data_IF_820476329992
#
_entry.id   IF_820476329992
#
_cell.length_a   1.000
_cell.length_b   1.000
_cell.length_c   1.000
_cell.angle_alpha   90.00
_cell.angle_beta   90.00
_cell.angle_gamma   90.00
#
_symmetry.space_group_name_H-M   'P 1'
#
loop_
_entity.id
_entity.type
_entity.pdbx_description
1 polymer ?
#
# COMPACT_ATOMS: atom_id res chain seq x y z
N UNK A 1 -5.28 -3.70 14.04
CA UNK A 1 -4.44 -3.54 12.88
C UNK A 1 -3.19 -2.83 13.29
N UNK A 2 -1.76 -3.01 13.60
CA UNK A 2 -0.97 -2.06 13.93
C UNK A 2 0.00 -1.33 12.64
N UNK A 3 -0.67 -0.21 12.14
CA UNK A 3 0.41 0.21 11.29
C UNK A 3 1.75 0.63 11.76
N UNK A 4 2.92 -0.19 10.72
CA UNK A 4 4.33 0.52 11.07
C UNK A 4 4.98 2.07 11.26
N UNK A 5 3.90 2.51 12.85
CA UNK A 5 4.58 3.74 12.71
C UNK A 5 5.72 4.37 13.06
N UNK A 6 6.29 3.76 13.30
CA UNK A 6 7.91 4.57 13.21
C UNK A 6 8.49 4.87 11.75
N UNK A 7 8.25 3.67 10.70
CA UNK A 7 8.50 3.66 9.20
C UNK A 7 7.14 4.72 8.81
N UNK A 8 6.03 4.75 9.18
CA UNK A 8 5.23 6.03 8.69
C UNK A 8 5.61 7.37 9.11
N UNK A 9 6.64 7.61 10.43
CA UNK A 9 6.90 8.80 11.03
C UNK A 9 8.52 9.17 10.40
N UNK A 10 8.73 8.06 9.52
CA UNK A 10 9.78 8.65 8.43
C UNK A 10 9.50 9.55 6.85
N UNK A 11 8.34 8.62 6.85
CA UNK A 11 7.68 9.30 5.63
C UNK A 11 6.38 10.80 5.76
N UNK A 12 6.18 10.96 6.69
CA UNK A 12 5.89 11.57 7.01
C UNK A 12 6.68 13.39 6.55
N UNK A 13 6.00 14.45 7.06
CA UNK A 13 6.95 15.97 6.30
C UNK A 13 7.50 16.13 8.27
N UNK A 14 8.81 16.43 8.29
CA UNK A 14 9.49 16.80 9.37
C UNK A 14 8.76 17.70 10.51
N UNK A 15 7.13 18.43 9.79
CA UNK A 15 6.51 19.46 10.68
C UNK A 15 5.71 18.92 10.77
N UNK A 16 4.07 18.81 11.80
CA UNK A 16 2.78 19.27 11.63
C UNK A 16 2.46 18.98 13.15
N UNK A 17 1.38 19.36 13.36
CA UNK A 17 0.36 19.57 14.78
C UNK A 17 -0.71 18.17 14.75
N UNK A 18 -1.33 17.89 13.55
CA UNK A 18 -2.55 17.37 13.26
C UNK A 18 -2.19 16.30 11.87
N UNK A 19 -2.33 15.32 12.56
CA UNK A 19 -2.43 13.98 11.68
C UNK A 19 -4.00 13.21 11.48
N UNK A 20 -4.48 12.76 11.02
CA UNK A 20 -5.57 12.25 10.54
C UNK A 20 -5.15 11.26 9.30
N UNK A 21 -6.30 10.09 9.34
CA UNK A 21 -6.38 8.64 8.34
C UNK A 21 -7.21 8.31 8.53
N UNK A 22 -8.08 8.57 7.30
CA UNK A 22 -9.35 8.38 6.89
C UNK A 22 -9.89 7.51 5.26
N UNK A 23 -10.94 6.92 5.65
CA UNK A 23 -11.03 6.56 4.28
C UNK A 23 -11.67 7.65 3.38
N UNK A 24 -11.28 7.41 2.34
CA UNK A 24 -11.13 8.36 0.96
C UNK A 24 -12.37 7.97 0.34
N UNK A 25 -13.27 9.23 -0.09
CA UNK A 25 -14.59 8.96 -1.08
C UNK A 25 -14.07 8.17 -2.03
N UNK A 26 -15.01 7.11 -2.86
CA UNK A 26 -14.52 6.26 -3.62
C UNK A 26 -13.85 4.80 -3.10
N UNK A 27 -14.00 4.82 -1.81
CA UNK A 27 -14.20 3.42 -1.31
C UNK A 27 -15.32 2.39 -1.69
N UNK A 28 -15.34 1.19 -2.07
CA UNK A 28 -16.24 -0.06 -1.95
C UNK A 28 -15.56 -1.24 -1.80
N UNK A 29 -16.84 -2.28 -1.78
CA UNK A 29 -16.45 -3.54 -1.47
C UNK A 29 -15.09 -4.32 -2.23
N UNK A 30 -14.86 -3.33 -3.35
CA UNK A 30 -13.56 -3.97 -3.92
C UNK A 30 -11.73 -3.22 -3.81
N UNK A 31 -12.47 -1.78 -4.01
CA UNK A 31 -11.50 -1.04 -3.52
C UNK A 31 -11.62 -0.30 -2.48
N UNK A 32 -10.57 -0.33 -1.56
CA UNK A 32 -10.25 0.79 -0.46
C UNK A 32 -9.30 1.68 -0.37
N UNK A 33 -10.05 2.65 -0.38
CA UNK A 33 -9.14 4.20 -0.61
C UNK A 33 -8.50 4.78 0.99
N UNK A 34 -7.52 5.22 1.60
CA UNK A 34 -7.33 5.66 2.91
C UNK A 34 -5.94 6.71 2.65
N UNK A 35 -6.83 8.12 2.86
CA UNK A 35 -5.84 9.11 2.82
C UNK A 35 -5.49 9.30 4.67
N UNK A 36 -3.60 9.71 4.25
CA UNK A 36 -3.20 10.24 5.56
C UNK A 36 -2.78 11.80 5.31
N UNK A 37 -3.30 12.62 6.40
CA UNK A 37 -3.51 13.76 6.39
C UNK A 37 -2.63 15.15 7.35
N UNK A 38 -1.76 16.01 7.04
CA UNK A 38 -1.00 16.33 8.01
C UNK A 38 -1.17 17.83 7.89
N UNK A 39 -1.40 18.51 8.80
CA UNK A 39 -2.55 19.91 8.65
C UNK A 39 -3.15 20.00 7.84
N UNK A 40 -3.92 19.10 7.40
CA UNK A 40 -5.26 19.11 6.40
C UNK A 40 -4.46 19.24 5.13
N UNK A 41 -3.31 18.99 4.99
CA UNK A 41 -2.36 18.54 3.54
C UNK A 41 -2.02 17.29 3.57
N UNK A 42 -2.75 16.38 2.66
CA UNK A 42 -2.75 14.83 1.91
C UNK A 42 -1.49 14.49 1.87
N UNK A 43 -0.97 13.64 2.59
CA UNK A 43 0.37 13.37 2.42
C UNK A 43 1.13 11.98 1.91
N UNK A 44 -0.08 11.02 1.97
CA UNK A 44 -0.23 9.35 1.95
C UNK A 44 -1.06 9.19 1.25
N UNK A 45 -1.36 8.43 0.50
CA UNK A 45 -2.54 7.88 -0.09
C UNK A 45 -1.84 5.83 -0.06
N UNK A 46 -2.95 5.00 0.09
CA UNK A 46 -3.05 3.55 0.13
C UNK A 46 -4.23 3.55 -0.26
N UNK A 47 -4.17 2.68 -1.71
CA UNK A 47 -5.30 2.28 -2.23
C UNK A 47 -5.39 0.42 -2.15
N UNK A 48 -6.87 -0.47 -1.94
CA UNK A 48 -6.20 -1.89 -1.50
C UNK A 48 -7.42 -2.19 -2.68
N UNK A 49 -7.00 -3.36 -3.47
CA UNK A 49 -8.12 -3.59 -4.78
C UNK A 49 -7.76 -4.79 -4.63
N UNK A 50 -8.79 -5.68 -4.67
CA UNK A 50 -8.96 -6.66 -5.54
C UNK A 50 -8.40 -6.75 -7.42
N UNK A 51 -7.30 -7.71 -8.22
CA UNK A 51 -6.94 -7.27 -8.90
C UNK A 51 -7.04 -8.71 -9.68
N UNK A 52 -6.87 -8.99 -11.55
CA UNK A 52 -7.26 -10.14 -11.83
C UNK A 52 -5.64 -10.82 -11.82
N UNK A 53 -5.49 -12.13 -11.40
CA UNK A 53 -4.21 -12.25 -10.96
C UNK A 53 -3.56 -12.57 -12.29
N UNK A 54 -2.04 -12.64 -12.59
CA UNK A 54 -0.66 -12.01 -13.60
C UNK A 54 -0.48 -10.69 -13.44
N UNK A 55 -1.13 -9.72 -12.79
CA UNK A 55 -0.04 -9.00 -12.91
C UNK A 55 1.11 -8.66 -11.68
N UNK A 56 1.95 -8.09 -11.41
CA UNK A 56 3.04 -8.05 -10.73
C UNK A 56 3.08 -6.87 -10.01
N UNK A 57 4.02 -7.10 -8.56
CA UNK A 57 3.81 -5.15 -7.94
C UNK A 57 5.05 -4.38 -9.42
N UNK A 58 5.98 -4.66 -9.42
CA UNK A 58 6.58 -4.25 -10.62
C UNK A 58 5.92 -3.97 -11.68
N UNK A 59 5.00 -4.42 -11.93
CA UNK A 59 4.54 -4.09 -13.68
C UNK A 59 2.70 -2.89 -13.05
N UNK A 60 2.38 -3.26 -11.97
CA UNK A 60 1.62 -1.69 -11.22
C UNK A 60 2.07 -0.81 -11.12
N UNK A 61 3.27 -0.54 -10.39
CA UNK A 61 4.08 0.42 -10.09
C UNK A 61 4.61 1.41 -10.95
N UNK A 62 5.27 0.82 -12.66
CA UNK A 62 5.53 0.76 -13.72
C UNK A 62 3.94 1.18 -14.56
N UNK A 63 2.87 1.01 -14.84
CA UNK A 63 1.37 1.27 -15.08
C UNK A 63 1.12 2.18 -14.53
N UNK A 64 0.92 2.33 -13.23
CA UNK A 64 0.24 3.48 -12.91
C UNK A 64 1.33 4.61 -11.89
N UNK A 65 2.58 4.81 -12.14
CA UNK A 65 3.67 5.73 -11.74
C UNK A 65 4.34 5.68 -12.26
N UNK A 66 4.66 5.18 -13.14
CA UNK A 66 5.42 5.22 -14.48
C UNK A 66 7.09 4.64 -13.80
N UNK A 67 7.03 3.88 -12.25
CA UNK A 67 8.99 4.04 -11.97
C UNK A 67 8.65 2.57 -12.72
N UNK A 68 10.35 2.40 -13.05
CA UNK A 68 10.67 1.83 -13.88
C UNK A 68 11.56 0.99 -13.69
N UNK A 69 11.81 1.27 -12.26
CA UNK A 69 12.95 0.24 -11.50
C UNK A 69 12.95 -0.23 -10.09
N UNK A 70 11.71 -0.33 -9.97
CA UNK A 70 11.87 -0.65 -8.37
C UNK A 70 12.54 -1.71 -7.88
N UNK A 71 13.05 -1.32 -6.21
CA UNK A 71 13.51 -2.44 -5.78
C UNK A 71 11.95 -3.97 -5.33
N UNK A 72 12.54 -4.84 -5.58
CA UNK A 72 11.80 -6.29 -4.86
C UNK A 72 12.13 -6.64 -3.52
N UNK A 73 10.94 -7.31 -3.12
CA UNK A 73 10.96 -7.90 -1.51
C UNK A 73 9.60 -9.00 -1.44
N UNK A 74 10.19 -10.17 -0.36
CA UNK A 74 8.93 -10.97 -0.47
C UNK A 74 8.93 -11.94 -1.43
N UNK A 75 10.33 -12.44 -2.28
CA UNK A 75 9.82 -13.06 -3.44
C UNK A 75 9.26 -12.40 -4.46
N UNK A 76 9.33 -10.94 -4.79
CA UNK A 76 9.15 -10.16 -5.68
C UNK A 76 7.03 -10.26 -5.31
N UNK A 77 6.65 -10.36 -4.21
CA UNK A 77 5.42 -10.45 -4.28
C UNK A 77 5.46 -8.74 -3.26
N UNK A 78 6.09 -8.20 -3.05
CA UNK A 78 6.80 -6.50 -3.09
C UNK A 78 7.33 -5.72 -3.68
N UNK A 79 7.20 -4.45 -4.32
CA UNK A 79 8.05 -3.94 -5.70
C UNK A 79 8.35 -2.49 -4.46
N UNK A 80 9.13 -1.87 -4.64
CA UNK A 80 9.22 -0.46 -3.90
C UNK A 80 10.11 0.63 -4.67
N UNK A 81 10.08 1.77 -3.90
CA UNK A 81 10.72 2.96 -4.83
C UNK A 81 10.57 3.65 -3.19
N UNK A 82 11.41 5.14 -3.09
CA UNK A 82 11.56 6.15 -2.27
C UNK A 82 9.83 6.33 -1.47
N UNK A 83 9.24 6.54 -2.70
CA UNK A 83 8.18 7.37 -3.20
C UNK A 83 6.25 6.63 -3.36
N UNK A 84 6.75 5.61 -3.43
CA UNK A 84 5.83 4.64 -3.72
C UNK A 84 6.19 2.77 -3.51
N UNK A 85 5.32 2.42 -3.34
CA UNK A 85 5.24 0.35 -3.13
C UNK A 85 4.05 0.20 -3.39
N UNK A 86 3.83 -0.77 -3.68
CA UNK A 86 3.08 -2.27 -3.97
C UNK A 86 3.14 -3.41 -3.36
N UNK A 87 2.28 -3.83 -3.02
CA UNK A 87 2.60 -5.58 -2.64
C UNK A 87 0.70 -6.07 -2.87
N UNK A 88 1.47 -7.69 -2.99
CA UNK A 88 0.49 -8.47 -3.89
C UNK A 88 0.11 -9.49 -2.73
N UNK A 89 -0.98 -9.75 -2.51
CA UNK A 89 -1.80 -10.78 -1.54
C UNK A 89 -1.95 -11.81 -2.47
N UNK A 90 -1.18 -12.83 -2.75
CA UNK A 90 -1.89 -14.36 -3.43
C UNK A 90 -2.86 -14.65 -2.68
N UNK A 91 -4.49 -14.73 -3.58
CA UNK A 91 -5.24 -15.41 -2.92
C UNK A 91 -5.82 -17.03 -3.82
N UNK A 92 -5.17 -16.91 -4.57
CA UNK A 92 -5.27 -17.98 -5.02
C UNK A 92 -5.30 -19.77 -4.57
N UNK A 93 -6.06 -20.62 -4.78
CA UNK A 93 -6.10 -21.84 -3.74
C UNK A 93 -6.81 -21.29 -2.81
N UNK A 94 -7.50 -20.58 -2.26
CA UNK A 94 -8.93 -20.15 -1.08
C UNK A 94 -10.43 -20.17 -1.68
N UNK A 95 -10.43 -21.14 -2.54
CA UNK A 95 -11.96 -20.84 -2.95
C UNK A 95 -12.38 -19.62 -3.97
N UNK A 96 -10.95 -18.79 -3.84
CA UNK A 96 -11.01 -17.12 -5.07
C UNK A 96 -10.15 -17.83 -6.02
N UNK A 97 -10.52 -17.95 -7.01
CA UNK A 97 -9.58 -18.86 -8.72
C UNK A 97 -8.78 -17.69 -9.02
N UNK A 98 -9.80 -16.02 -9.20
CA UNK A 98 -8.79 -15.35 -10.34
C UNK A 98 -8.13 -14.07 -9.91
N UNK A 99 -8.79 -13.94 -8.57
CA UNK A 99 -8.11 -12.41 -8.47
C UNK A 99 -6.71 -12.70 -6.92
N UNK A 100 -6.05 -11.71 -7.23
CA UNK A 100 -4.97 -11.77 -5.48
C UNK A 100 -5.56 -10.23 -5.45
N UNK A 101 -4.87 -9.55 -4.22
CA UNK A 101 -5.39 -8.23 -3.54
C UNK A 101 -4.08 -7.71 -4.00
N UNK A 102 -4.17 -6.64 -4.39
CA UNK A 102 -2.95 -5.49 -4.45
C UNK A 102 -3.19 -4.67 -3.42
N UNK A 103 -2.03 -3.68 -2.42
CA UNK A 103 -2.08 -2.26 -2.27
C UNK A 103 -1.15 -1.85 -2.56
N UNK A 104 -1.69 -0.47 -3.23
CA UNK A 104 -0.61 0.78 -3.76
C UNK A 104 -0.56 1.90 -2.30
N UNK A 105 0.69 1.95 -1.76
CA UNK A 105 1.02 2.87 -0.87
C UNK A 105 2.09 4.17 -2.03
N UNK A 106 1.43 5.29 -2.28
CA UNK A 106 2.31 6.61 -2.64
C UNK A 106 2.65 7.38 -1.62
N UNK A 107 3.64 8.44 -1.18
CA UNK A 107 3.85 9.62 -0.76
C UNK A 107 3.28 10.60 -1.63
N UNK A 108 3.09 11.62 -1.44
CA UNK A 108 2.75 12.70 -1.63
C UNK A 108 2.94 13.95 -0.90
N UNK A 109 4.13 15.22 -1.60
CA UNK A 109 4.34 16.65 -0.95
C UNK A 109 3.37 17.05 -0.12
N UNK A 110 3.80 17.39 0.67
CA UNK A 110 4.46 17.66 1.67
C UNK A 110 5.75 16.54 2.14
N UNK A 111 5.19 15.47 2.09
CA UNK A 111 5.79 14.19 2.76
C UNK A 111 7.04 13.80 1.91
N UNK A 112 8.02 13.12 2.96
CA UNK A 112 9.40 12.90 2.90
C UNK A 112 9.82 11.10 1.81
N UNK A 113 9.93 11.52 0.98
CA UNK A 113 10.68 9.95 -0.03
C UNK A 113 11.37 9.37 0.87
N UNK A 114 11.26 8.02 1.30
CA UNK A 114 12.47 7.16 2.04
C UNK A 114 12.21 6.00 1.84
N UNK A 115 13.09 5.18 1.02
CA UNK A 115 12.93 4.16 0.47
C UNK A 115 12.98 2.70 1.10
N UNK A 116 13.87 2.90 2.49
CA UNK A 116 13.92 2.32 3.75
C UNK A 116 12.80 2.04 4.52
N UNK A 117 12.39 3.27 4.88
CA UNK A 117 10.91 3.55 5.50
C UNK A 117 9.67 2.86 4.78
N UNK A 118 9.83 3.24 3.15
CA UNK A 118 8.57 2.26 2.24
C UNK A 118 8.38 1.56 2.49
N UNK A 119 9.28 0.64 2.15
CA UNK A 119 9.94 -0.74 2.12
C UNK A 119 9.51 -1.44 3.74
N UNK A 120 9.46 -0.52 4.55
CA UNK A 120 9.47 -1.42 6.29
C UNK A 120 8.21 -1.05 6.34
N UNK A 121 6.98 0.00 5.94
CA UNK A 121 5.33 0.02 5.78
C UNK A 121 4.86 -1.09 4.95
N UNK A 122 4.94 -0.66 4.12
CA UNK A 122 4.26 -1.81 2.77
C UNK A 122 4.69 -3.15 3.32
N UNK A 123 5.37 -3.60 3.84
CA UNK A 123 6.39 -5.31 4.85
C UNK A 123 5.22 -5.53 5.64
N UNK A 124 5.21 -4.19 6.89
CA UNK A 124 4.30 -4.70 7.99
C UNK A 124 2.56 -4.66 7.93
N UNK A 125 2.31 -3.85 6.42
CA UNK A 125 1.08 -3.51 6.43
C UNK A 125 0.65 -5.09 5.81
N UNK A 126 1.46 -5.47 4.44
CA UNK A 126 1.30 -6.37 4.09
C UNK A 126 1.15 -7.75 4.83
N UNK A 127 2.06 -7.82 5.94
CA UNK A 127 1.80 -8.84 7.17
C UNK A 127 1.13 -9.13 8.02
N UNK A 128 0.52 -7.73 8.23
CA UNK A 128 -0.33 -7.43 8.95
C UNK A 128 -1.78 -7.68 8.30
N UNK A 129 -2.32 -7.39 7.34
CA UNK A 129 -2.93 -7.91 6.36
C UNK A 129 -3.05 -9.26 5.98
N UNK A 130 -2.52 -10.04 5.92
CA UNK A 130 -2.52 -11.59 5.68
C UNK A 130 -2.72 -11.93 6.77
N UNK A 131 -2.34 -11.88 8.08
CA UNK A 131 -3.03 -12.48 9.16
C UNK A 131 -4.55 -12.24 9.65
N UNK A 132 -5.44 -11.30 8.63
CA UNK A 132 -6.54 -11.43 8.66
C UNK A 132 -7.43 -12.25 7.54
N UNK A 133 -6.26 -13.11 6.40
CA UNK A 133 -6.98 -13.39 5.94
C UNK A 133 -8.19 -12.98 4.81
N UNK A 134 -7.18 -11.87 4.25
CA UNK A 134 -8.44 -11.20 3.25
C UNK A 134 -8.86 -11.68 2.04
N UNK A 135 -8.09 -13.39 1.99
CA UNK A 135 -8.61 -13.67 0.52
C UNK A 135 -10.39 -14.23 0.43
N UNK A 136 -11.00 -14.21 2.17
CA UNK A 136 -11.95 -14.87 2.46
C UNK A 136 -12.92 -13.55 2.19
N UNK A 137 -13.99 -13.86 0.98
CA UNK A 137 -15.11 -12.88 0.62
C UNK A 137 -15.81 -13.07 1.76
N UNK A 138 -16.61 -11.70 2.85
CA UNK A 138 -17.36 -11.72 3.44
C UNK A 138 -18.59 -12.96 2.93
N UNK A 139 -18.68 -13.33 3.86
CA UNK A 139 -20.07 -14.14 3.80
C UNK A 139 -21.37 -14.10 3.78
#
# INVERSE_FOLDING_TARGET
>A
MSVPTDALSHLLPASGKKLTADEAEGSSDDVQLCKVTVDDVMVLTLSRERIDAGDSAQHILLSQLSIARPKSAQDGTIAYADQAAVSLVKCRGAGVEKEDISTLVKVLKPARPNESAMKSLISGYTAALNKQGPCKRGS
#
